data_IF_572239030402
#
_entry.id   IF_572239030402
#
_cell.length_a   1.000
_cell.length_b   1.000
_cell.length_c   1.000
_cell.angle_alpha   90.00
_cell.angle_beta   90.00
_cell.angle_gamma   90.00
#
_symmetry.space_group_name_H-M   'P 1'
#
loop_
_entity.id
_entity.type
_entity.pdbx_description
1 polymer ?
#
# COMPACT_ATOMS: atom_id res chain seq x y z
N UNK A 1 -14.71 -9.58 -11.71
CA UNK A 1 -13.56 -8.47 -11.36
C UNK A 1 -13.56 -8.35 -9.47
N UNK A 2 -13.43 -9.44 -8.43
CA UNK A 2 -13.75 -9.14 -7.74
C UNK A 2 -12.08 -7.81 -6.99
N UNK A 3 -12.61 -7.08 -6.79
CA UNK A 3 -11.65 -6.19 -5.88
C UNK A 3 -11.48 -6.16 -5.04
N UNK A 4 -10.80 -6.80 -4.23
CA UNK A 4 -10.49 -7.72 -3.37
C UNK A 4 -9.72 -6.12 -2.12
N UNK A 5 -10.90 -5.94 -1.01
CA UNK A 5 -11.19 -5.08 -0.45
C UNK A 5 -10.27 -5.01 0.42
N UNK A 6 -9.27 -4.77 0.40
CA UNK A 6 -7.80 -4.79 1.28
C UNK A 6 -8.40 -5.48 2.96
N UNK A 7 -8.74 -6.87 3.25
CA UNK A 7 -8.82 -7.15 3.89
C UNK A 7 -7.36 -7.68 4.40
N UNK A 8 -6.80 -7.52 5.01
CA UNK A 8 -5.38 -8.04 5.39
C UNK A 8 -5.39 -9.41 5.66
N UNK A 9 -4.61 -9.96 5.77
CA UNK A 9 -4.62 -11.40 7.00
C UNK A 9 -4.93 -11.46 7.65
N UNK A 10 -6.65 -11.67 8.20
CA UNK A 10 -6.67 -12.20 9.55
C UNK A 10 -6.10 -13.08 10.09
N UNK A 11 -4.77 -12.66 10.54
CA UNK A 11 -4.26 -12.45 11.52
C UNK A 11 -4.66 -13.06 13.13
N UNK A 12 -4.76 -14.04 13.72
CA UNK A 12 -5.09 -14.60 14.89
C UNK A 12 -5.86 -13.38 15.70
N UNK A 13 -7.00 -13.09 16.20
CA UNK A 13 -7.80 -12.30 16.67
C UNK A 13 -7.09 -12.21 18.31
N UNK A 14 -5.83 -12.79 18.81
CA UNK A 14 -5.49 -13.43 20.15
C UNK A 14 -4.48 -12.41 20.47
N UNK A 15 -4.92 -11.24 21.29
CA UNK A 15 -4.03 -10.50 22.06
C UNK A 15 -2.75 -10.81 22.42
N UNK A 16 -1.88 -10.36 21.65
CA UNK A 16 -0.40 -10.69 22.35
C UNK A 16 0.42 -9.78 23.65
N UNK A 17 0.49 -10.37 24.93
CA UNK A 17 0.45 -9.93 26.18
C UNK A 17 2.14 -9.45 25.52
N UNK A 18 2.69 -8.19 26.24
CA UNK A 18 3.96 -7.73 26.11
C UNK A 18 4.36 -7.22 27.36
N UNK A 19 5.93 -7.27 27.69
CA UNK A 19 6.10 -6.80 29.17
C UNK A 19 6.50 -5.53 29.28
N UNK A 20 5.94 -4.47 28.05
CA UNK A 20 6.03 -2.78 28.00
C UNK A 20 6.06 -2.46 26.60
N UNK A 21 5.95 -1.35 26.27
CA UNK A 21 5.34 -0.84 25.24
C UNK A 21 6.54 -1.16 24.10
N UNK A 22 7.83 -1.02 24.83
CA UNK A 22 8.84 -0.83 24.02
C UNK A 22 9.31 -2.78 23.05
N UNK A 23 8.50 -3.40 23.87
CA UNK A 23 8.49 -4.80 23.42
C UNK A 23 7.65 -5.10 22.24
N UNK A 24 6.23 -4.38 22.87
CA UNK A 24 5.37 -4.48 21.59
C UNK A 24 5.80 -3.94 20.54
N UNK A 25 5.90 -2.66 20.41
CA UNK A 25 6.77 -2.03 18.92
C UNK A 25 7.77 -2.40 18.35
N UNK A 26 8.58 -2.81 18.67
CA UNK A 26 9.82 -3.92 18.53
C UNK A 26 9.36 -5.26 17.53
N UNK A 27 8.74 -5.60 18.01
CA UNK A 27 7.44 -6.90 17.39
C UNK A 27 7.12 -6.30 16.29
N UNK A 28 6.07 -5.47 16.77
CA UNK A 28 5.24 -4.92 15.96
C UNK A 28 6.16 -4.59 14.74
N UNK A 29 6.86 -3.78 14.33
CA UNK A 29 7.95 -3.53 13.68
C UNK A 29 8.57 -5.13 12.88
N UNK A 30 8.40 -5.66 13.94
CA UNK A 30 9.54 -7.37 13.11
C UNK A 30 8.20 -8.16 12.01
N UNK A 31 7.37 -7.98 12.99
CA UNK A 31 6.00 -8.55 12.29
C UNK A 31 5.87 -7.94 10.66
N UNK A 32 5.65 -6.71 10.53
CA UNK A 32 5.66 -5.94 9.58
C UNK A 32 6.55 -6.20 8.69
N UNK A 33 7.94 -5.92 8.66
CA UNK A 33 8.73 -6.96 7.79
C UNK A 33 8.85 -7.86 7.11
N UNK A 34 8.41 -8.94 8.27
CA UNK A 34 8.27 -10.04 7.88
C UNK A 34 7.41 -10.25 7.14
N UNK A 35 5.40 -9.88 6.74
CA UNK A 35 4.83 -9.57 6.50
C UNK A 35 5.25 -9.41 5.17
N UNK A 36 5.51 -7.76 4.94
CA UNK A 36 6.38 -7.23 3.84
C UNK A 36 7.26 -8.30 2.54
N UNK A 37 8.30 -9.38 3.48
CA UNK A 37 8.60 -10.18 2.66
C UNK A 37 8.41 -11.02 2.38
N UNK A 38 7.12 -12.02 3.01
CA UNK A 38 6.24 -12.68 2.10
C UNK A 38 5.81 -12.54 0.86
N UNK A 39 5.28 -11.15 0.91
CA UNK A 39 5.08 -10.89 -0.69
C UNK A 39 5.61 -10.25 -1.65
N UNK A 40 6.33 -9.95 -1.33
CA UNK A 40 7.18 -9.31 -1.73
C UNK A 40 7.63 -10.02 -3.08
N UNK A 41 7.89 -11.00 -3.42
CA UNK A 41 7.85 -11.73 -4.42
C UNK A 41 6.97 -11.68 -6.09
N UNK A 42 5.92 -11.63 -5.62
CA UNK A 42 4.71 -11.32 -6.40
C UNK A 42 3.18 -10.96 -6.29
N UNK A 43 3.32 -9.60 -5.42
CA UNK A 43 2.03 -9.16 -5.47
C UNK A 43 2.53 -7.49 -6.23
N UNK A 44 1.75 -6.88 -7.15
CA UNK A 44 1.88 -5.52 -7.71
C UNK A 44 1.75 -4.21 -6.79
N UNK A 45 0.74 -4.89 -5.56
CA UNK A 45 0.57 -3.93 -4.65
C UNK A 45 0.62 -4.71 -3.41
N UNK A 46 0.78 -4.14 -2.07
CA UNK A 46 0.43 -4.87 -1.03
C UNK A 46 0.47 -3.23 0.34
N UNK A 47 -0.23 -3.85 1.29
CA UNK A 47 -0.65 -2.99 2.74
C UNK A 47 -1.04 -3.43 3.74
N UNK A 48 0.00 -3.12 4.52
CA UNK A 48 0.11 -4.06 5.86
C UNK A 48 0.12 -2.23 6.21
N UNK A 49 -0.37 -2.92 8.24
CA UNK A 49 -0.21 -2.40 9.26
C UNK A 49 -0.37 -3.10 10.18
N UNK A 50 0.06 -2.45 11.50
CA UNK A 50 -0.01 -2.77 12.91
C UNK A 50 -0.40 -1.91 13.95
N UNK A 51 -1.01 -1.70 15.03
CA UNK A 51 -1.73 -1.17 15.73
C UNK A 51 -1.66 -1.92 17.35
N UNK A 52 -1.01 -0.87 18.45
CA UNK A 52 -0.62 -1.64 19.49
C UNK A 52 -1.72 -1.04 20.52
N UNK A 53 -2.20 -1.07 21.56
CA UNK A 53 -2.78 -0.88 22.69
C UNK A 53 -1.99 -0.85 23.84
N UNK A 54 -2.91 0.00 24.81
CA UNK A 54 -2.11 -0.57 25.95
C UNK A 54 -3.80 -1.45 26.92
N UNK A 55 -3.44 -1.67 27.64
CA UNK A 55 -4.64 -2.73 28.82
C UNK A 55 -5.73 -2.13 28.79
N UNK A 56 -5.74 -0.07 29.02
CA UNK A 56 -6.68 0.50 28.88
C UNK A 56 -7.80 0.61 27.95
N UNK A 57 -6.99 -0.18 26.63
CA UNK A 57 -8.07 0.14 25.47
C UNK A 57 -7.21 1.28 24.78
N UNK A 58 -6.37 2.17 25.08
CA UNK A 58 -5.41 2.93 24.94
C UNK A 58 -4.54 3.10 23.13
N UNK A 59 -4.79 3.20 22.23
CA UNK A 59 -3.99 3.34 21.11
C UNK A 59 -2.63 4.00 21.45
N UNK A 60 -1.70 3.20 21.40
CA UNK A 60 -0.34 3.94 21.75
C UNK A 60 0.38 3.98 20.77
N UNK A 61 0.81 2.68 19.17
CA UNK A 61 1.42 2.92 18.41
C UNK A 61 0.44 2.31 17.49
N UNK A 62 0.77 2.80 16.20
CA UNK A 62 0.12 2.33 14.98
C UNK A 62 1.44 2.47 13.83
N UNK A 63 1.51 1.69 12.95
CA UNK A 63 2.61 1.67 11.65
C UNK A 63 1.72 1.16 10.72
N UNK A 64 1.94 1.70 9.53
CA UNK A 64 1.74 1.05 8.30
C UNK A 64 2.83 1.16 6.95
N UNK A 65 2.55 0.09 6.24
CA UNK A 65 3.38 0.16 4.82
C UNK A 65 2.82 -0.16 3.77
N UNK A 66 3.15 0.03 2.99
CA UNK A 66 2.56 0.15 1.39
C UNK A 66 3.63 0.11 0.46
N UNK A 67 3.41 -0.68 -0.48
CA UNK A 67 4.35 -1.22 -1.82
C UNK A 67 3.55 -1.24 -2.75
N UNK A 68 3.73 -0.40 -3.49
CA UNK A 68 3.53 -0.61 -5.14
C UNK A 68 4.76 -0.54 -6.22
N UNK A 69 4.17 -1.43 -6.85
CA UNK A 69 5.27 -1.67 -8.29
C UNK A 69 4.70 -1.91 -9.50
N UNK A 70 5.11 -1.28 -10.23
CA UNK A 70 5.31 -1.88 -11.97
C UNK A 70 5.64 -2.91 -12.32
N UNK A 71 5.79 -3.63 -13.32
CA UNK A 71 6.29 -4.26 -14.30
C UNK A 71 6.92 -3.34 -15.79
N UNK A 72 7.52 -3.73 -16.20
CA UNK A 72 8.07 -3.10 -18.11
C UNK A 72 6.52 -2.61 -18.38
N UNK A 73 5.81 -4.07 -18.34
CA UNK A 73 4.69 -4.27 -19.56
C UNK A 73 3.31 -2.44 -18.82
N UNK A 74 3.37 -2.59 -17.19
CA UNK A 74 3.01 -1.43 -16.84
C UNK A 74 3.49 -0.25 -17.18
N UNK A 75 4.77 -0.07 -17.23
CA UNK A 75 5.43 1.44 -17.40
C UNK A 75 5.66 1.33 -19.10
N UNK A 76 5.58 0.23 -19.83
CA UNK A 76 5.00 0.50 -21.05
C UNK A 76 4.43 0.81 -21.69
N UNK A 77 2.54 0.85 -21.02
CA UNK A 77 1.65 1.12 -21.22
C UNK A 77 1.21 2.48 -20.99
N UNK A 78 1.75 2.94 -19.53
CA UNK A 78 1.77 4.17 -18.55
C UNK A 78 1.92 5.09 -20.05
N UNK A 79 3.21 5.14 -20.36
CA UNK A 79 4.14 5.78 -21.34
C UNK A 79 3.19 6.16 -22.55
N UNK A 80 2.56 4.66 -23.29
CA UNK A 80 1.84 5.17 -24.19
C UNK A 80 0.70 5.95 -23.98
N UNK A 81 -0.11 5.98 -22.85
CA UNK A 81 -1.13 6.82 -22.53
C UNK A 81 -0.51 8.27 -22.43
N UNK A 82 0.40 8.45 -21.77
CA UNK A 82 0.91 9.51 -21.46
C UNK A 82 0.94 10.21 -23.29
N UNK A 83 1.68 9.74 -23.99
CA UNK A 83 1.61 9.78 -25.69
C UNK A 83 0.05 10.17 -25.90
N UNK A 84 -0.64 9.42 -25.70
CA UNK A 84 -2.05 9.43 -26.23
C UNK A 84 -2.52 10.70 -25.72
N UNK A 85 -2.78 11.29 -24.27
CA UNK A 85 -2.95 12.17 -23.50
C UNK A 85 -2.70 13.40 -24.18
N UNK A 86 -0.85 13.65 -24.73
CA UNK A 86 -0.64 14.62 -24.92
C UNK A 86 -1.14 14.97 -25.86
N UNK A 87 -1.10 13.83 -26.93
CA UNK A 87 -2.22 14.25 -28.45
C UNK A 87 -3.41 14.74 -28.56
N UNK A 88 -4.08 13.88 -28.44
CA UNK A 88 -5.63 14.63 -27.37
C UNK A 88 -5.65 16.24 -26.86
N UNK A 89 -4.73 16.17 -26.34
CA UNK A 89 -4.63 17.80 -25.73
C UNK A 89 -3.93 18.56 -26.65
N UNK A 90 -2.60 18.40 -27.78
CA UNK A 90 -2.62 19.00 -28.36
C UNK A 90 -3.56 19.74 -29.86
N UNK A 91 -4.14 18.60 -29.92
CA UNK A 91 -5.60 18.19 -30.65
C UNK A 91 -6.64 19.47 -30.13
N UNK A 92 -7.23 19.55 -29.09
CA UNK A 92 -7.95 20.72 -28.38
C UNK A 92 -7.42 21.77 -28.60
N UNK A 93 -5.84 22.09 -28.24
CA UNK A 93 -5.69 23.11 -28.47
C UNK A 93 -5.55 24.31 -29.45
N UNK A 94 -5.50 22.82 -30.66
CA UNK A 94 -5.06 23.27 -32.27
C UNK A 94 -6.47 24.01 -32.96
N UNK A 95 -7.57 22.75 -32.70
CA UNK A 95 -9.18 23.08 -32.45
C UNK A 95 -9.87 24.07 -32.12
N UNK A 96 -9.10 24.92 -31.15
CA UNK A 96 -9.98 26.27 -30.64
C UNK A 96 -9.60 27.40 -31.45
N UNK A 97 -10.66 28.16 -31.72
CA UNK A 97 -10.17 29.50 -32.16
C UNK A 97 -9.69 29.95 -31.58
N UNK A 98 -8.62 31.19 -31.70
CA UNK A 98 -8.07 31.74 -30.90
C UNK A 98 -8.97 33.09 -31.14
N UNK A 99 -9.80 33.42 -29.53
CA UNK A 99 -10.44 34.40 -29.61
C UNK A 99 -9.19 35.70 -28.92
#
# INVERSE_FOLDING_TARGET
>A
MTTDSGDGPTGGDEPLDFKDEKAATDDAQLALSDMASDVQPHGKAAHWGVRVHEDTGKQVYRADLRFSSKNGEDMDREDREADAAAIEVENHLRGRPRA
#
